data_IF_911695447050
#
_entry.id   IF_911695447050
#
_cell.length_a   1.000
_cell.length_b   1.000
_cell.length_c   1.000
_cell.angle_alpha   90.00
_cell.angle_beta   90.00
_cell.angle_gamma   90.00
#
_symmetry.space_group_name_H-M   'P 1'
#
loop_
_entity.id
_entity.type
_entity.pdbx_description
1 polymer ?
#
# COMPACT_ATOMS: atom_id res chain seq x y z
N UNK A 1 -1.82 1.77 -22.88
CA UNK A 1 -1.55 1.92 -21.26
C UNK A 1 -1.09 3.80 -21.25
N UNK A 2 -1.46 4.38 -21.84
CA UNK A 2 -1.45 5.51 -21.71
C UNK A 2 -1.77 6.38 -19.79
N UNK A 3 -1.13 6.84 -19.74
CA UNK A 3 -1.17 7.55 -18.75
C UNK A 3 -0.05 6.90 -17.01
N UNK A 4 -0.21 5.99 -17.72
CA UNK A 4 0.40 4.89 -15.92
C UNK A 4 2.10 5.59 -16.43
N UNK A 5 2.36 5.85 -15.11
CA UNK A 5 3.62 6.42 -14.93
C UNK A 5 4.26 5.41 -13.85
N UNK A 6 5.63 5.28 -13.86
CA UNK A 6 6.73 5.10 -12.89
C UNK A 6 6.05 5.56 -11.06
N UNK A 7 6.08 5.06 -10.41
CA UNK A 7 5.88 5.62 -8.84
C UNK A 7 4.38 5.73 -8.35
N UNK A 8 3.55 5.85 -9.36
CA UNK A 8 2.14 5.81 -9.01
C UNK A 8 1.94 4.26 -7.81
N UNK A 9 0.73 4.97 -7.41
CA UNK A 9 0.17 4.02 -6.18
C UNK A 9 -1.04 2.99 -6.68
N UNK A 10 -1.08 1.23 -6.47
CA UNK A 10 -2.28 0.72 -6.75
C UNK A 10 -2.22 0.59 -5.42
N UNK A 11 -4.07 0.37 -6.09
CA UNK A 11 -4.60 0.20 -4.63
C UNK A 11 -5.94 -0.35 -5.34
N UNK A 12 -6.43 -1.53 -4.63
CA UNK A 12 -7.54 -2.18 -4.43
C UNK A 12 -8.78 -1.21 -3.67
N UNK A 13 -10.18 -2.05 -3.29
CA UNK A 13 -11.14 -1.71 -2.34
C UNK A 13 -10.60 -1.51 -1.23
N UNK A 14 -9.83 -2.53 -0.48
CA UNK A 14 -9.54 -3.10 0.33
C UNK A 14 -8.54 -2.23 1.18
N UNK A 15 -7.29 -1.64 0.05
CA UNK A 15 -6.17 -0.83 0.68
C UNK A 15 -5.24 -0.97 -0.74
N UNK A 16 -4.03 -0.96 -0.46
CA UNK A 16 -2.82 -0.56 -0.91
C UNK A 16 -2.59 -1.98 -1.39
N UNK A 17 -2.28 -2.14 -2.86
CA UNK A 17 -1.79 -3.17 -3.39
C UNK A 17 0.03 -2.91 -3.54
N UNK A 18 0.59 -1.93 -4.13
CA UNK A 18 1.69 -1.49 -4.41
C UNK A 18 2.18 -0.28 -4.99
N UNK A 19 3.17 0.03 -5.87
CA UNK A 19 3.44 0.77 -6.94
C UNK A 19 3.92 0.61 -8.28
N UNK A 20 3.61 1.38 -8.66
CA UNK A 20 4.22 0.93 -10.44
C UNK A 20 5.94 1.47 -10.38
N UNK A 21 6.63 0.57 -10.73
CA UNK A 21 8.06 0.21 -10.70
C UNK A 21 8.72 0.22 -12.20
N UNK A 22 7.70 -0.26 -13.22
CA UNK A 22 7.96 -0.06 -14.39
C UNK A 22 7.04 0.01 -15.80
N UNK A 23 7.39 0.79 -16.51
CA UNK A 23 6.07 0.54 -17.52
C UNK A 23 7.23 0.67 -19.29
N UNK A 24 5.91 -0.59 -19.53
CA UNK A 24 6.40 -1.01 -20.96
C UNK A 24 5.55 -0.62 -21.74
N UNK A 25 5.45 -1.32 -23.01
CA UNK A 25 4.37 -0.64 -24.35
C UNK A 25 3.14 -1.27 -23.63
N UNK A 26 3.01 -2.95 -23.48
CA UNK A 26 1.91 -3.09 -23.19
C UNK A 26 1.69 -4.17 -21.86
N UNK A 27 2.12 -3.38 -20.73
CA UNK A 27 2.86 -4.01 -19.35
C UNK A 27 3.38 -2.95 -18.39
N UNK A 28 2.75 -3.15 -17.52
CA UNK A 28 3.61 -2.49 -16.42
C UNK A 28 3.82 -3.65 -15.25
N UNK A 29 4.48 -3.45 -14.21
CA UNK A 29 5.53 -3.90 -13.32
C UNK A 29 4.60 -3.40 -11.71
N UNK A 30 4.36 -3.67 -10.96
CA UNK A 30 4.14 -3.64 -9.80
C UNK A 30 5.19 -4.08 -8.22
N UNK A 31 5.57 -3.30 -7.94
CA UNK A 31 6.13 -3.61 -6.75
C UNK A 31 5.03 -3.93 -5.72
N UNK A 32 4.59 -5.06 -5.36
CA UNK A 32 3.89 -5.72 -4.17
C UNK A 32 4.18 -5.36 -2.61
N UNK A 33 3.78 -4.72 -1.61
CA UNK A 33 3.91 -4.26 -0.62
C UNK A 33 4.43 -5.29 0.12
N UNK A 34 4.62 -6.65 0.16
CA UNK A 34 5.20 -7.47 0.82
C UNK A 34 6.49 -7.38 0.22
N UNK A 35 6.74 -7.50 -1.00
CA UNK A 35 8.45 -7.38 -1.43
C UNK A 35 9.40 -6.51 -0.70
N UNK A 36 10.60 -7.32 -0.30
CA UNK A 36 11.37 -6.76 0.62
C UNK A 36 11.73 -5.05 0.45
N UNK A 37 11.58 -4.96 -1.26
CA UNK A 37 12.05 -3.57 -1.38
C UNK A 37 11.01 -2.38 -1.03
N UNK A 38 9.67 -3.20 -0.68
CA UNK A 38 8.93 -1.94 -0.50
C UNK A 38 9.40 -1.76 1.00
N UNK A 39 9.05 0.09 1.11
CA UNK A 39 9.21 0.85 2.04
C UNK A 39 8.16 1.48 2.29
N UNK A 40 6.83 1.81 3.20
CA UNK A 40 5.55 2.19 3.17
C UNK A 40 5.78 3.03 4.44
N UNK A 41 5.75 4.46 3.75
CA UNK A 41 5.49 5.19 5.24
C UNK A 41 4.08 5.20 5.85
N UNK A 42 3.73 4.75 6.97
CA UNK A 42 2.99 4.38 7.44
C UNK A 42 2.86 4.83 8.68
N UNK A 43 1.41 5.30 9.19
CA UNK A 43 0.84 5.22 10.87
C UNK A 43 0.21 4.39 10.96
N UNK A 44 0.61 4.35 12.15
CA UNK A 44 -0.52 3.58 13.39
C UNK A 44 -1.88 4.03 13.93
N UNK A 45 -3.20 3.61 13.59
CA UNK A 45 -4.50 4.78 13.13
C UNK A 45 -4.92 4.95 14.91
N UNK A 46 -4.77 4.02 15.92
CA UNK A 46 -4.73 3.67 17.26
C UNK A 46 -4.50 4.67 18.37
N UNK A 47 -2.77 4.11 17.94
CA UNK A 47 -1.65 4.63 18.85
C UNK A 47 -1.17 5.91 18.01
N UNK A 48 -1.21 6.25 17.46
CA UNK A 48 -0.51 7.37 16.36
C UNK A 48 0.26 7.35 15.78
N UNK A 49 1.50 6.64 16.74
CA UNK A 49 2.77 6.47 16.02
C UNK A 49 3.36 5.99 14.50
N UNK A 50 4.36 6.92 14.27
CA UNK A 50 4.64 6.57 12.74
C UNK A 50 5.45 5.71 12.75
N UNK A 51 5.43 4.86 11.58
CA UNK A 51 6.71 3.43 11.19
C UNK A 51 6.97 3.63 9.85
N UNK A 52 7.41 2.63 9.36
CA UNK A 52 7.68 2.19 7.61
C UNK A 52 6.94 0.63 8.00
N UNK A 53 6.26 0.56 6.91
CA UNK A 53 5.67 -0.77 6.69
C UNK A 53 6.47 -1.54 5.90
N UNK A 54 7.78 -2.56 6.24
CA UNK A 54 8.02 -2.70 4.90
C UNK A 54 7.77 -4.32 4.39
N UNK A 55 7.84 -4.90 3.38
CA UNK A 55 7.78 -6.60 3.13
C UNK A 55 8.90 -7.06 3.63
N UNK A 56 8.43 -8.40 3.49
CA UNK A 56 9.34 -9.29 4.13
C UNK A 56 9.54 -10.66 2.70
N UNK A 57 8.98 -10.18 1.99
CA UNK A 57 9.40 -11.28 1.05
C UNK A 57 8.35 -12.74 1.07
N UNK A 58 7.45 -12.50 1.64
CA UNK A 58 6.29 -13.57 2.34
C UNK A 58 5.06 -13.22 2.35
N UNK A 59 4.40 -13.17 3.47
CA UNK A 59 2.84 -12.82 3.46
C UNK A 59 2.93 -11.87 4.61
N UNK A 60 3.60 -11.43 5.48
CA UNK A 60 3.94 -10.42 6.25
C UNK A 60 4.83 -9.42 5.95
N UNK A 61 4.22 -8.11 6.63
CA UNK A 61 5.22 -6.67 6.96
C UNK A 61 5.83 -6.57 8.06
N UNK A 62 6.81 -6.05 8.02
CA UNK A 62 7.45 -5.49 9.26
C UNK A 62 7.14 -4.28 9.40
N UNK A 63 7.11 -3.96 10.87
CA UNK A 63 7.47 -2.14 10.98
C UNK A 63 8.32 -2.09 11.35
N UNK A 64 9.19 -0.66 10.94
CA UNK A 64 10.70 -0.86 11.05
C UNK A 64 10.44 1.25 11.56
N UNK A 65 11.77 1.14 12.38
CA UNK A 65 11.74 2.57 12.45
C UNK A 65 10.78 3.45 13.81
N UNK A 66 9.92 2.30 14.30
CA UNK A 66 8.66 2.53 15.12
C UNK A 66 9.88 3.02 16.48
N UNK A 67 9.34 3.80 17.36
CA UNK A 67 9.87 4.52 18.53
C UNK A 67 9.80 3.24 19.51
N UNK A 68 10.68 3.57 20.61
CA UNK A 68 11.28 2.56 21.33
C UNK A 68 9.71 3.09 22.67
N UNK A 69 9.26 4.18 22.62
CA UNK A 69 8.40 4.94 23.35
C UNK A 69 6.74 4.08 22.56
N UNK A 70 6.89 3.72 21.46
CA UNK A 70 5.68 3.07 21.36
C UNK A 70 5.10 2.09 21.77
N UNK A 71 3.73 2.02 22.07
CA UNK A 71 2.75 1.14 22.70
C UNK A 71 1.98 0.44 21.40
N UNK A 72 2.04 -0.42 20.08
CA UNK A 72 1.38 -0.56 19.32
C UNK A 72 0.39 -1.99 19.69
N UNK A 73 -0.77 -1.25 19.10
CA UNK A 73 -1.87 -2.44 19.97
C UNK A 73 -2.23 -3.65 18.93
N UNK A 74 -2.25 -4.80 19.11
CA UNK A 74 -2.72 -6.04 18.23
C UNK A 74 -4.27 -6.47 17.56
N UNK A 75 -4.32 -6.18 16.40
CA UNK A 75 -5.56 -5.85 15.97
C UNK A 75 -5.79 -4.21 15.23
N UNK A 76 -4.45 -3.30 15.88
CA UNK A 76 -4.41 -1.99 15.39
C UNK A 76 -4.07 -1.70 13.50
N UNK A 77 -4.94 -1.17 12.66
CA UNK A 77 -4.73 -0.58 11.69
C UNK A 77 -4.04 -0.15 11.33
N UNK A 78 -3.34 -0.13 10.14
CA UNK A 78 -1.58 0.71 9.78
C UNK A 78 -2.47 1.88 8.55
N UNK A 79 -2.43 2.81 8.44
CA UNK A 79 -2.41 3.39 7.00
C UNK A 79 -1.08 4.07 6.68
N UNK A 80 -1.24 4.58 5.49
CA UNK A 80 -0.16 5.29 4.74
C UNK A 80 -0.38 6.97 5.37
N UNK A 81 1.16 7.48 5.77
CA UNK A 81 1.07 8.50 5.99
C UNK A 81 1.12 9.43 5.29
N UNK A 82 1.79 9.64 3.85
CA UNK A 82 1.63 10.50 3.26
C UNK A 82 2.75 10.86 2.78
N UNK A 83 3.85 10.68 4.08
CA UNK A 83 5.30 11.22 3.91
C UNK A 83 6.08 10.35 2.96
N UNK A 84 7.29 11.93 2.16
CA UNK A 84 7.69 11.43 1.33
C UNK A 84 6.42 11.55 0.06
N UNK A 85 5.48 12.04 -0.19
CA UNK A 85 4.65 12.37 -1.32
C UNK A 85 4.47 11.05 -2.43
N UNK A 86 4.99 10.05 -1.99
CA UNK A 86 4.99 8.88 -3.06
C UNK A 86 3.40 8.14 -2.66
N UNK A 87 3.02 7.78 -1.67
CA UNK A 87 1.83 7.40 -1.24
C UNK A 87 1.09 8.39 -0.59
N UNK A 88 0.03 8.16 -1.26
CA UNK A 88 -1.86 9.23 -0.50
C UNK A 88 -1.78 9.01 0.45
N UNK A 89 -1.69 9.87 1.74
CA UNK A 89 -2.37 9.91 2.98
C UNK A 89 -3.30 8.65 3.02
N UNK A 90 -3.88 8.08 4.47
CA UNK A 90 -5.09 7.63 4.95
C UNK A 90 -5.46 6.29 4.12
N UNK A 91 -4.55 5.61 3.26
CA UNK A 91 -5.22 4.45 2.48
C UNK A 91 -4.81 3.34 3.18
N UNK A 92 -5.63 2.22 3.56
CA UNK A 92 -5.05 0.82 4.72
C UNK A 92 -3.94 0.39 3.57
N UNK A 93 -2.72 0.12 5.25
CA UNK A 93 -1.92 -0.93 4.24
C UNK A 93 -2.25 -2.34 5.22
N UNK A 94 -3.09 -2.32 6.27
CA UNK A 94 -2.97 -3.39 7.08
C UNK A 94 -2.72 -3.70 8.52
N UNK A 95 -2.67 -4.93 8.95
CA UNK A 95 -3.90 -4.71 10.45
C UNK A 95 -2.43 -5.43 11.02
N UNK A 96 -1.67 -5.15 12.69
CA UNK A 96 -1.15 -5.84 13.57
C UNK A 96 -1.86 -7.03 14.16
N UNK A 97 -0.82 -7.97 13.19
CA UNK A 97 -1.76 -9.50 14.03
C UNK A 97 -0.43 -10.27 14.96
N UNK A 98 0.87 -9.62 15.27
CA UNK A 98 1.64 -10.80 15.81
C UNK A 98 2.88 -9.58 16.66
N UNK A 99 3.61 -9.91 17.59
CA UNK A 99 4.65 -9.31 17.74
C UNK A 99 5.56 -10.30 18.09
N UNK A 100 6.99 -10.28 17.94
CA UNK A 100 7.73 -11.39 18.01
C UNK A 100 9.26 -10.65 18.34
N UNK A 101 10.03 -11.15 18.83
CA UNK A 101 11.50 -10.69 19.06
C UNK A 101 11.57 -8.85 19.18
N UNK A 102 10.44 -8.16 19.90
CA UNK A 102 10.17 -6.75 19.68
C UNK A 102 9.72 -6.35 18.41
N UNK A 103 9.75 -7.04 17.24
CA UNK A 103 9.02 -6.59 16.47
C UNK A 103 7.53 -6.73 15.82
N UNK A 104 7.17 -5.79 15.01
CA UNK A 104 5.59 -5.92 15.22
C UNK A 104 4.95 -6.49 13.69
N UNK A 105 4.12 -7.28 13.07
CA UNK A 105 4.04 -7.81 11.76
C UNK A 105 2.93 -7.31 11.60
N UNK A 106 2.47 -6.96 10.55
CA UNK A 106 1.32 -6.71 10.02
C UNK A 106 1.03 -7.60 8.59
N UNK A 107 -0.30 -7.83 8.73
CA UNK A 107 -1.19 -8.40 7.50
C UNK A 107 -1.43 -7.35 6.74
N UNK A 108 -1.17 -7.67 5.21
CA UNK A 108 -1.84 -6.92 4.20
C UNK A 108 -3.19 -7.09 4.21
N UNK A 109 -4.02 -5.90 4.58
CA UNK A 109 -5.72 -6.27 3.73
C UNK A 109 -5.79 -6.60 2.68
N UNK A 110 -5.72 -6.15 1.28
CA UNK A 110 -5.13 -6.80 0.13
C UNK A 110 -4.64 -8.30 0.19
N UNK A 111 -4.97 -9.41 -0.29
CA UNK A 111 -3.94 -10.06 -0.69
C UNK A 111 -4.10 -9.85 -2.22
N UNK A 112 -2.84 -10.09 -2.38
CA UNK A 112 -2.66 -9.72 -4.20
C UNK A 112 -3.04 -11.36 -5.01
N UNK A 113 -2.85 -12.39 -4.35
CA UNK A 113 -3.28 -13.38 -5.27
C UNK A 113 -4.90 -13.80 -5.22
N UNK A 114 -5.64 -13.04 -4.74
CA UNK A 114 -7.24 -12.81 -4.47
C UNK A 114 -8.01 -11.75 -5.41
N UNK A 115 -6.76 -10.55 -6.13
CA UNK A 115 -7.27 -9.42 -6.76
C UNK A 115 -7.54 -9.70 -8.05
N UNK A 116 -8.71 -9.03 -8.63
CA UNK A 116 -8.88 -9.33 -9.87
C UNK A 116 -8.35 -7.66 -10.25
N UNK A 117 -9.02 -7.11 -10.35
CA UNK A 117 -8.82 -5.78 -10.48
C UNK A 117 -8.10 -4.72 -9.20
N UNK A 118 -7.44 -3.90 -9.42
CA UNK A 118 -6.62 -2.42 -9.07
C UNK A 118 -7.27 -1.62 -9.86
N UNK A 119 -7.01 -0.28 -8.83
CA UNK A 119 -6.88 1.16 -9.35
C UNK A 119 -5.46 1.80 -9.71
N UNK A 120 -5.08 2.23 -10.54
CA UNK A 120 -3.79 3.22 -10.17
C UNK A 120 -3.68 4.61 -10.10
N UNK A 121 -3.59 5.17 -9.00
CA UNK A 121 -3.73 6.73 -8.77
C UNK A 121 -3.12 8.12 -9.51
N UNK A 122 -3.92 8.23 -10.09
CA UNK A 122 -2.55 9.99 -10.92
C UNK A 122 -2.58 11.18 -9.82
N UNK A 123 -1.80 11.78 -9.97
CA UNK A 123 -1.21 13.05 -8.88
C UNK A 123 -2.69 13.95 -8.71
N UNK A 124 -3.57 13.75 -9.91
CA UNK A 124 -4.52 14.43 -10.07
C UNK A 124 -5.81 13.91 -9.09
N UNK A 125 -5.53 12.95 -9.21
CA UNK A 125 -6.69 12.30 -8.20
C UNK A 125 -6.67 12.08 -6.67
N UNK A 126 -5.26 12.49 -6.68
CA UNK A 126 -4.72 12.41 -4.86
C UNK A 126 -5.54 13.55 -4.11
N UNK A 127 -5.63 14.87 -5.14
CA UNK A 127 -5.89 16.12 -4.80
C UNK A 127 -7.78 16.07 -4.55
N UNK A 128 -8.07 15.07 -5.05
CA UNK A 128 -9.71 15.53 -5.09
C UNK A 128 -10.16 14.19 -3.82
N UNK A 129 -9.25 13.57 -3.39
CA UNK A 129 -9.54 12.41 -2.53
C UNK A 129 -9.38 13.22 -1.23
N UNK A 130 -8.45 14.12 -0.79
CA UNK A 130 -8.07 14.83 0.05
C UNK A 130 -9.58 16.00 0.39
N UNK A 131 -10.37 16.32 -0.76
CA UNK A 131 -11.70 17.00 -0.34
C UNK A 131 -12.67 15.94 -0.40
N UNK A 132 -12.76 15.21 -0.62
CA UNK A 132 -13.72 14.18 -0.05
C UNK A 132 -14.24 13.32 1.18
N UNK A 133 -15.11 13.98 1.79
CA UNK A 133 -15.27 13.10 3.19
C UNK A 133 -15.77 11.91 2.75
N UNK A 134 -14.91 10.65 3.46
CA UNK A 134 -15.38 9.49 2.81
C UNK A 134 -14.89 8.90 1.61
N UNK A 135 -14.79 7.33 1.64
CA UNK A 135 -14.53 6.45 0.73
C UNK A 135 -14.98 6.37 -0.89
N UNK A 136 -14.88 7.67 -1.37
CA UNK A 136 -15.29 7.90 -2.71
C UNK A 136 -14.92 6.65 -3.42
N UNK A 137 -15.59 5.52 -4.18
CA UNK A 137 -15.06 4.60 -4.96
C UNK A 137 -14.00 5.26 -5.99
N UNK A 138 -12.80 5.26 -6.14
CA UNK A 138 -11.91 5.62 -6.85
C UNK A 138 -13.10 4.89 -8.51
N UNK A 139 -12.74 6.44 -9.65
CA UNK A 139 -13.29 6.17 -10.28
C UNK A 139 -12.75 5.26 -11.43
N UNK A 140 -14.38 4.57 -11.77
CA UNK A 140 -13.72 2.87 -12.14
C UNK A 140 -13.16 3.01 -13.26
N UNK A 141 -13.48 3.55 -14.58
CA UNK A 141 -13.28 3.95 -15.67
C UNK A 141 -11.55 3.87 -16.32
N UNK A 142 -11.35 4.68 -15.76
CA UNK A 142 -9.89 5.10 -16.28
C UNK A 142 -8.81 4.69 -15.98
N UNK A 143 -8.96 3.88 -14.68
CA UNK A 143 -7.11 3.22 -13.92
C UNK A 143 -7.42 1.78 -13.21
N UNK A 144 -8.57 0.92 -13.67
CA UNK A 144 -8.80 -0.25 -13.29
C UNK A 144 -7.96 -1.14 -14.03
N UNK A 145 -6.80 -1.98 -13.60
CA UNK A 145 -6.43 -2.58 -14.47
C UNK A 145 -6.43 -4.30 -13.52
N UNK A 146 -6.57 -5.17 -14.88
CA UNK A 146 -6.78 -6.33 -14.35
C UNK A 146 -5.63 -7.08 -13.93
N UNK A 147 -5.35 -7.61 -12.96
CA UNK A 147 -3.54 -7.97 -12.09
C UNK A 147 -3.12 -9.17 -12.85
N UNK A 148 -4.05 -10.05 -13.56
CA UNK A 148 -3.75 -11.09 -14.49
C UNK A 148 -2.46 -10.93 -15.34
N UNK A 149 -2.62 -9.51 -15.87
CA UNK A 149 -1.43 -9.06 -16.79
C UNK A 149 -0.46 -8.65 -16.25
N UNK A 150 -0.14 -8.47 -14.69
CA UNK A 150 0.98 -7.84 -14.44
C UNK A 150 2.17 -9.38 -13.55
N UNK A 151 3.38 -9.39 -13.83
CA UNK A 151 4.28 -10.40 -13.49
C UNK A 151 4.16 -10.24 -12.05
N UNK A 152 4.15 -11.09 -11.73
CA UNK A 152 3.26 -10.94 -9.54
C UNK A 152 4.59 -10.35 -9.28
N UNK A 153 6.21 -10.61 -9.14
CA UNK A 153 7.08 -10.19 -8.65
C UNK A 153 8.40 -10.06 -9.43
N UNK A 154 9.13 -9.34 -8.57
CA UNK A 154 10.47 -8.46 -9.28
C UNK A 154 11.46 -9.29 -8.71
N UNK A 155 11.75 -10.84 -8.83
CA UNK A 155 12.71 -11.55 -8.15
C UNK A 155 13.23 -12.14 -9.50
#
# INVERSE_FOLDING_TARGET
>A
MDGIKKGQPVISSLGLVGSIISVGPSSSRVLLTIDINSMIPSYLTQSGWPAIAQGQNGKLLKLRFLSSEAKPIIGEIIETSGHGGVFPSGVNVGKIISMSNGNYYVQPLPNPQKLRFVSIISNGNLENRKKTTGFAPLQENQNKINLKGFNKFSN
#
